data_IF_570115665481
#
_entry.id   IF_570115665481
#
_cell.length_a   1.000
_cell.length_b   1.000
_cell.length_c   1.000
_cell.angle_alpha   90.00
_cell.angle_beta   90.00
_cell.angle_gamma   90.00
#
_symmetry.space_group_name_H-M   'P 1'
#
loop_
_entity.id
_entity.type
_entity.pdbx_description
1 polymer ?
#
# COMPACT_ATOMS: atom_id res chain seq x y z
N UNK A 1 -6.47 14.98 26.26
CA UNK A 1 -6.08 13.86 25.57
C UNK A 1 -5.84 14.13 24.61
N UNK A 2 -4.72 13.52 24.08
CA UNK A 2 -4.77 13.86 22.27
C UNK A 2 -4.79 12.61 21.71
N UNK A 3 -5.90 12.71 21.22
CA UNK A 3 -6.77 10.98 20.32
C UNK A 3 -5.42 10.69 19.52
N UNK A 4 -5.17 9.42 19.89
CA UNK A 4 -4.11 8.17 19.39
C UNK A 4 -5.31 8.12 18.30
N UNK A 5 -4.84 8.40 16.73
CA UNK A 5 -5.45 8.30 15.20
C UNK A 5 -4.97 6.98 15.50
N UNK A 6 -5.21 5.63 15.49
CA UNK A 6 -5.66 4.56 14.84
C UNK A 6 -5.78 4.90 13.61
N UNK A 7 -4.64 5.03 12.38
CA UNK A 7 -5.26 5.20 11.15
C UNK A 7 -4.81 4.41 10.41
N UNK A 8 -5.97 3.53 9.54
CA UNK A 8 -5.72 2.51 8.87
C UNK A 8 -5.44 3.33 7.50
N UNK A 9 -4.48 2.53 6.91
CA UNK A 9 -3.90 3.34 5.80
C UNK A 9 -4.85 2.06 4.56
N UNK A 10 -5.72 1.99 4.42
CA UNK A 10 -6.37 1.06 3.20
C UNK A 10 -5.89 1.12 1.97
N UNK A 11 -5.69 2.28 1.71
CA UNK A 11 -5.00 2.87 0.39
C UNK A 11 -3.69 2.10 0.00
N UNK A 12 -2.67 2.27 1.04
CA UNK A 12 -1.84 1.55 0.77
C UNK A 12 -1.72 0.15 0.85
N UNK A 13 -2.81 -0.55 1.22
CA UNK A 13 -2.60 -1.94 1.95
C UNK A 13 -3.59 -2.61 0.37
N UNK A 14 -4.56 -1.51 0.02
CA UNK A 14 -5.01 -2.22 -1.76
C UNK A 14 -3.85 -2.09 -2.62
N UNK A 15 -3.21 -1.13 -2.79
CA UNK A 15 -1.90 -1.26 -3.24
C UNK A 15 -0.96 -2.29 -3.40
N UNK A 16 -0.38 -2.54 -2.48
CA UNK A 16 0.81 -3.79 -2.05
C UNK A 16 -0.22 -5.23 -2.51
N UNK A 17 -1.79 -5.38 -2.36
CA UNK A 17 -2.20 -5.94 -2.48
C UNK A 17 -2.29 -6.52 -4.60
N UNK A 18 -2.85 -5.43 -4.83
CA UNK A 18 -2.61 -4.90 -6.19
C UNK A 18 -1.52 -5.89 -6.85
N UNK A 19 -0.36 -4.84 -6.09
CA UNK A 19 1.35 -5.42 -7.02
C UNK A 19 1.49 -6.42 -6.49
N UNK A 20 0.94 -7.58 -5.53
CA UNK A 20 1.02 -8.61 -5.20
C UNK A 20 1.01 -9.64 -6.10
N UNK A 21 -0.76 -9.10 -6.62
CA UNK A 21 -1.89 -10.61 -7.28
C UNK A 21 -1.45 -10.29 -9.28
N UNK A 22 -1.83 -8.87 -8.97
CA UNK A 22 -2.35 -8.54 -10.41
C UNK A 22 -0.56 -7.73 -11.39
N UNK A 23 0.40 -7.87 -10.36
CA UNK A 23 1.71 -7.28 -10.74
C UNK A 23 1.89 -5.68 -10.36
N UNK A 24 3.30 -5.61 -10.57
CA UNK A 24 3.78 -4.15 -10.48
C UNK A 24 3.13 -2.77 -11.37
N UNK A 25 2.71 -3.13 -12.74
CA UNK A 25 2.25 -2.59 -13.32
C UNK A 25 1.02 -2.08 -13.03
N UNK A 26 0.22 -3.04 -12.73
CA UNK A 26 -1.23 -2.49 -12.10
C UNK A 26 -1.64 -1.44 -10.65
N UNK A 27 -0.32 -2.07 -9.95
CA UNK A 27 -0.11 -1.70 -8.65
C UNK A 27 0.57 -0.05 -8.40
N UNK A 28 1.38 0.46 -9.08
CA UNK A 28 2.00 1.46 -10.06
C UNK A 28 0.64 2.49 -10.55
N UNK A 29 -0.02 2.26 -11.31
CA UNK A 29 -0.99 2.87 -12.15
C UNK A 29 -1.94 3.13 -11.31
N UNK A 30 -2.84 2.51 -10.31
CA UNK A 30 -3.72 2.21 -9.31
C UNK A 30 -3.33 3.43 -8.15
N UNK A 31 -1.95 3.04 -7.66
CA UNK A 31 -1.03 4.06 -6.60
C UNK A 31 -1.08 5.73 -7.23
N UNK A 32 -0.66 5.34 -8.57
CA UNK A 32 -1.02 6.33 -9.08
C UNK A 32 -2.33 7.52 -9.30
N UNK A 33 -3.09 6.82 -9.87
CA UNK A 33 -4.71 7.68 -9.64
C UNK A 33 -5.30 7.82 -8.63
N UNK A 34 -5.16 7.10 -7.64
CA UNK A 34 -5.37 7.33 -6.29
C UNK A 34 -5.18 8.25 -5.30
N UNK A 35 -3.42 8.01 -5.64
CA UNK A 35 -2.58 9.21 -5.44
C UNK A 35 -2.79 10.77 -5.28
N UNK A 36 -3.40 10.73 -7.17
CA UNK A 36 -3.37 11.71 -7.53
C UNK A 36 -5.28 12.58 -7.04
N UNK A 37 -6.10 11.59 -7.15
CA UNK A 37 -7.71 11.62 -6.28
C UNK A 37 -7.25 12.06 -5.18
N UNK A 38 -6.75 11.97 -4.25
CA UNK A 38 -5.92 11.93 -2.95
C UNK A 38 -5.39 13.50 -2.45
N UNK A 39 -4.47 13.75 -3.58
CA UNK A 39 -3.89 15.24 -3.51
C UNK A 39 -4.94 16.10 -3.80
N UNK A 40 -5.59 15.66 -4.99
CA UNK A 40 -6.58 16.94 -5.23
C UNK A 40 -8.02 16.90 -4.65
N UNK A 41 -8.02 16.15 -3.72
CA UNK A 41 -9.62 16.29 -2.22
C UNK A 41 -8.72 16.76 -1.16
N UNK A 42 -7.71 16.23 -0.40
CA UNK A 42 -7.60 16.60 0.69
C UNK A 42 -6.15 17.34 0.60
N UNK A 43 -5.30 17.10 -0.33
CA UNK A 43 -3.99 17.38 -0.37
C UNK A 43 -3.49 18.92 -0.42
N UNK A 44 -2.33 19.16 0.53
CA UNK A 44 -1.44 19.97 1.00
C UNK A 44 -0.96 20.50 -0.88
N UNK A 45 -0.19 19.32 -1.19
CA UNK A 45 0.42 19.65 -2.40
C UNK A 45 0.45 18.52 -3.28
N UNK A 46 0.10 18.54 -4.02
CA UNK A 46 -0.32 18.02 -5.87
C UNK A 46 0.79 16.96 -5.98
N UNK A 47 0.86 15.99 -6.25
CA UNK A 47 1.53 14.95 -6.97
C UNK A 47 2.26 13.98 -5.59
N UNK A 48 2.38 14.47 -4.47
CA UNK A 48 3.13 13.73 -3.92
C UNK A 48 2.34 12.34 -2.77
N UNK A 49 1.27 12.14 -2.72
CA UNK A 49 0.41 10.81 -2.40
C UNK A 49 0.47 10.29 -3.90
N UNK A 50 0.57 10.30 -4.74
CA UNK A 50 0.82 9.69 -6.49
C UNK A 50 1.90 9.17 -6.44
N UNK A 51 3.12 9.82 -6.14
CA UNK A 51 4.53 9.73 -6.08
C UNK A 51 4.74 8.51 -5.12
N UNK A 52 4.35 8.44 -3.63
CA UNK A 52 4.63 7.79 -2.94
C UNK A 52 3.87 6.15 -2.95
N UNK A 53 2.59 6.49 -3.48
CA UNK A 53 2.05 5.11 -3.53
C UNK A 53 2.51 4.07 -4.86
N UNK A 54 2.49 4.84 -6.26
CA UNK A 54 3.72 4.29 -6.67
C UNK A 54 4.82 3.58 -6.76
N UNK A 55 5.50 4.45 -5.75
CA UNK A 55 6.88 3.87 -5.23
C UNK A 55 6.30 2.79 -4.65
N UNK A 56 5.23 2.55 -3.38
CA UNK A 56 5.11 1.32 -3.02
C UNK A 56 4.99 0.33 -3.70
N UNK A 57 4.31 0.45 -4.67
CA UNK A 57 4.12 -0.77 -5.65
C UNK A 57 5.54 -1.21 -6.08
N UNK A 58 5.97 -0.05 -6.27
CA UNK A 58 7.40 -0.69 -6.85
C UNK A 58 8.25 -1.08 -6.09
N UNK A 59 8.60 -1.02 -5.11
CA UNK A 59 8.99 -1.61 -3.80
C UNK A 59 9.08 -2.93 -3.35
N UNK A 60 7.56 -2.82 -3.35
CA UNK A 60 6.77 -4.23 -3.14
C UNK A 60 7.51 -5.10 -4.40
N UNK A 61 7.75 -5.02 -5.34
CA UNK A 61 7.50 -6.21 -6.72
C UNK A 61 9.62 -5.91 -6.27
N UNK A 62 10.20 -5.29 -6.79
CA UNK A 62 11.66 -5.13 -5.79
C UNK A 62 11.59 -6.71 -4.97
N UNK A 63 10.66 -6.21 -3.99
CA UNK A 63 11.16 -7.18 -2.65
C UNK A 63 10.42 -8.66 -3.18
N UNK A 64 9.69 -8.94 -3.75
CA UNK A 64 9.13 -10.11 -4.43
C UNK A 64 10.70 -10.80 -5.49
N UNK A 65 11.29 -9.74 -6.62
CA UNK A 65 11.65 -10.07 -7.23
C UNK A 65 13.45 -10.80 -6.52
N UNK A 66 13.35 -9.94 -4.88
CA UNK A 66 14.72 -10.12 -3.95
C UNK A 66 14.69 -11.79 -3.35
N UNK A 67 13.67 -13.14 -3.88
CA UNK A 67 13.25 -14.12 -3.30
C UNK A 67 12.28 -13.92 -2.36
N UNK A 68 11.77 -13.02 -1.91
CA UNK A 68 10.55 -12.96 -0.66
C UNK A 68 9.37 -13.74 -1.48
N UNK A 69 9.32 -15.41 -1.27
CA UNK A 69 8.13 -15.97 -1.31
C UNK A 69 6.86 -15.70 -1.40
N UNK A 70 6.04 -16.12 -1.85
CA UNK A 70 4.44 -15.99 -1.59
C UNK A 70 4.08 -16.79 -0.05
N UNK A 71 4.49 -16.43 1.25
CA UNK A 71 3.80 -16.86 2.33
C UNK A 71 3.30 -15.99 2.95
N UNK A 72 2.38 -15.90 3.76
CA UNK A 72 1.49 -15.62 4.75
C UNK A 72 2.69 -14.59 5.80
N UNK A 73 4.10 -15.10 6.08
CA UNK A 73 4.77 -14.12 6.79
C UNK A 73 5.51 -13.28 5.72
N UNK A 74 5.77 -13.53 4.45
CA UNK A 74 5.87 -12.69 3.81
C UNK A 74 5.24 -11.32 3.77
N UNK A 75 3.93 -11.78 2.91
CA UNK A 75 2.65 -10.37 3.20
C UNK A 75 3.19 -10.07 4.22
N UNK A 76 3.02 -10.34 5.25
CA UNK A 76 3.16 -9.58 6.76
C UNK A 76 3.93 -8.70 6.96
N UNK A 77 5.64 -8.84 6.40
CA UNK A 77 6.61 -8.48 6.25
C UNK A 77 6.83 -7.31 5.21
N UNK A 78 6.12 -7.39 4.21
CA UNK A 78 6.21 -6.65 3.20
C UNK A 78 5.24 -5.42 3.34
N UNK A 79 4.24 -5.56 4.07
CA UNK A 79 3.16 -4.85 4.80
C UNK A 79 3.55 -3.43 5.58
N UNK A 80 4.53 -4.24 6.17
CA UNK A 80 5.36 -3.95 7.53
C UNK A 80 6.46 -3.00 6.93
N UNK A 81 7.18 -3.64 6.20
CA UNK A 81 8.61 -2.78 5.48
C UNK A 81 7.83 -1.51 4.83
N UNK A 82 6.73 -1.63 4.08
CA UNK A 82 5.95 -0.49 3.15
C UNK A 82 5.47 0.71 4.29
N UNK A 83 5.15 0.10 5.31
CA UNK A 83 4.48 1.20 6.25
C UNK A 83 5.67 1.78 6.65
N UNK A 84 6.46 0.89 6.96
CA UNK A 84 7.78 1.76 7.69
C UNK A 84 8.56 2.93 6.28
N UNK A 85 8.67 2.54 5.53
CA UNK A 85 8.95 3.43 4.27
C UNK A 85 8.34 4.40 3.99
N UNK A 86 7.06 4.42 3.78
CA UNK A 86 6.33 5.37 3.63
C UNK A 86 6.08 6.61 4.81
N UNK A 87 6.08 6.47 5.90
CA UNK A 87 6.26 6.86 7.03
C UNK A 87 7.65 7.59 7.28
N UNK A 88 8.55 6.79 7.19
CA UNK A 88 10.15 7.83 6.74
C UNK A 88 9.69 8.81 5.59
N UNK A 89 9.34 8.67 4.10
CA UNK A 89 9.44 9.48 3.23
C UNK A 89 8.55 10.16 3.76
N UNK A 90 7.33 10.27 4.59
CA UNK A 90 6.12 11.56 4.40
C UNK A 90 6.82 12.50 5.40
N UNK A 91 7.38 12.17 6.20
CA UNK A 91 8.44 12.91 7.53
C UNK A 91 9.48 13.44 6.56
N UNK A 92 10.29 12.98 5.97
CA UNK A 92 11.17 13.33 5.16
C UNK A 92 10.90 14.74 4.46
N UNK A 93 10.15 14.66 3.38
CA UNK A 93 8.91 15.37 3.15
C UNK A 93 9.31 16.73 3.64
N UNK A 94 7.91 16.28 4.89
CA UNK A 94 7.38 17.59 5.56
C UNK A 94 8.83 18.06 6.57
N UNK A 95 9.63 17.32 6.59
CA UNK A 95 11.29 18.28 7.06
C UNK A 95 11.78 18.77 6.50
N UNK A 96 11.69 18.45 5.12
CA UNK A 96 12.44 19.32 4.11
C UNK A 96 11.79 20.32 3.48
N UNK A 97 10.29 20.69 3.40
CA UNK A 97 9.44 21.77 3.46
C UNK A 97 8.87 22.60 4.58
N UNK A 98 9.80 22.09 5.82
CA UNK A 98 9.56 22.96 7.33
C UNK A 98 8.59 23.16 7.98
N UNK A 99 7.40 21.49 7.62
CA UNK A 99 6.28 22.19 8.11
C UNK A 99 6.55 20.62 9.87
N UNK A 100 5.80 21.29 10.58
CA UNK A 100 5.45 21.06 11.84
C UNK A 100 5.92 19.40 12.53
N UNK A 101 7.03 19.00 12.04
CA UNK A 101 7.50 17.65 12.48
C UNK A 101 7.68 17.35 14.19
N UNK A 102 7.08 16.42 14.63
CA UNK A 102 7.00 16.28 16.13
C UNK A 102 6.88 14.73 15.65
N UNK A 103 8.61 14.59 16.55
CA UNK A 103 9.70 13.21 16.61
C UNK A 103 8.00 12.37 17.31
N UNK A 104 8.08 12.68 18.42
CA UNK A 104 7.37 11.85 19.19
C UNK A 104 6.06 11.00 18.53
N UNK A 105 5.42 12.16 18.13
CA UNK A 105 4.37 11.70 17.14
C UNK A 105 4.35 10.51 16.03
N UNK A 106 5.16 11.29 15.22
CA UNK A 106 6.14 9.73 14.35
C UNK A 106 6.85 8.77 14.92
N UNK A 107 7.16 8.86 16.20
CA UNK A 107 7.67 7.13 16.67
C UNK A 107 6.74 6.23 16.94
N UNK A 108 5.69 6.70 17.39
CA UNK A 108 4.46 6.42 17.70
C UNK A 108 3.83 5.77 16.30
N UNK A 109 3.67 6.63 15.18
CA UNK A 109 3.23 6.18 14.31
C UNK A 109 3.70 4.97 13.48
N UNK A 110 5.41 4.40 13.69
CA UNK A 110 6.50 4.17 13.41
C UNK A 110 5.92 2.55 13.95
N UNK A 111 5.15 1.69 15.29
CA UNK A 111 4.29 1.57 16.14
C UNK A 111 3.12 0.88 15.63
N UNK A 112 2.37 1.97 15.68
CA UNK A 112 0.44 1.59 15.32
C UNK A 112 0.31 1.50 14.04
N UNK A 113 1.05 2.56 12.76
CA UNK A 113 0.35 2.16 11.62
C UNK A 113 0.84 0.60 11.00
N UNK A 114 2.23 0.52 11.06
CA UNK A 114 2.13 -1.83 10.70
C UNK A 114 1.02 -2.47 11.37
N UNK A 115 1.24 -2.28 12.50
CA UNK A 115 0.63 -3.65 12.99
C UNK A 115 -0.76 -3.16 12.77
N UNK A 116 -1.44 -1.74 12.53
CA UNK A 116 -3.05 -1.54 12.04
C UNK A 116 -3.15 -1.85 10.51
N UNK A 117 -2.34 -1.90 9.73
CA UNK A 117 -1.71 -1.92 8.36
C UNK A 117 -1.80 -3.74 7.69
N UNK A 118 -1.11 -4.70 9.01
CA UNK A 118 -1.26 -6.17 8.73
C UNK A 118 -2.61 -6.34 9.45
N UNK A 119 -2.85 -5.93 10.54
CA UNK A 119 -4.53 -6.64 10.88
C UNK A 119 -5.37 -6.50 9.16
N UNK A 120 -5.35 -5.07 8.65
CA UNK A 120 -6.00 -4.74 7.59
C UNK A 120 -5.95 -5.89 6.30
N UNK A 121 -4.36 -6.35 6.02
CA UNK A 121 -4.03 -7.45 5.31
C UNK A 121 -4.58 -8.77 5.42
N UNK A 122 -5.22 -8.98 6.65
CA UNK A 122 -5.63 -10.80 6.52
C UNK A 122 -7.53 -10.07 5.90
N UNK A 123 -7.95 -9.01 6.01
CA UNK A 123 -9.63 -8.62 5.54
C UNK A 123 -9.14 -8.52 4.12
N UNK A 124 -8.00 -7.18 3.67
CA UNK A 124 -8.15 -7.04 2.67
C UNK A 124 -7.79 -8.09 1.10
N UNK A 125 -6.46 -8.81 1.67
CA UNK A 125 -6.04 -9.81 0.63
C UNK A 125 -6.53 -11.03 0.45
N UNK A 126 -7.57 -11.16 0.72
CA UNK A 126 -8.46 -12.53 0.70
C UNK A 126 -9.58 -11.79 -0.12
N UNK A 127 -9.79 -10.94 -0.10
CA UNK A 127 -11.38 -9.94 -0.76
C UNK A 127 -10.56 -9.72 -2.20
N UNK A 128 -9.38 -9.40 -2.14
CA UNK A 128 -8.80 -8.96 -3.25
C UNK A 128 -8.51 -10.71 -4.58
N UNK A 129 -7.80 -11.56 -3.48
CA UNK A 129 -7.69 -13.16 -4.44
C UNK A 129 -8.44 -13.64 -4.67
N UNK A 130 -9.69 -13.81 -3.85
CA UNK A 130 -11.37 -14.14 -4.50
C UNK A 130 -11.54 -13.23 -5.63
N UNK A 131 -11.82 -12.38 -6.05
CA UNK A 131 -11.85 -11.57 -6.85
C UNK A 131 -11.07 -11.98 -8.40
N UNK A 132 -10.17 -11.96 -8.51
CA UNK A 132 -9.11 -12.39 -9.36
C UNK A 132 -9.55 -14.14 -9.31
N UNK A 133 -9.74 -14.97 -8.80
CA UNK A 133 -10.07 -16.27 -8.97
C UNK A 133 -11.55 -16.35 -10.45
N UNK A 134 -12.27 -15.64 -9.42
CA UNK A 134 -13.43 -15.63 -10.60
C UNK A 134 -13.39 -15.21 -11.94
N UNK A 135 -12.37 -13.96 -12.27
CA UNK A 135 -12.00 -13.99 -13.76
C UNK A 135 -11.36 -15.23 -14.34
N UNK A 136 -10.40 -16.20 -14.15
CA UNK A 136 -10.03 -17.10 -14.25
C UNK A 136 -11.03 -18.02 -14.67
N UNK A 137 -11.97 -18.11 -14.11
CA UNK A 137 -13.26 -19.36 -14.15
C UNK A 137 -13.90 -18.84 -15.61
N UNK A 138 -14.58 -17.70 -15.54
CA UNK A 138 -15.03 -16.57 -16.78
C UNK A 138 -14.12 -16.89 -18.33
N UNK A 139 -12.77 -16.54 -17.82
CA UNK A 139 -12.41 -16.47 -19.21
C UNK A 139 -11.86 -18.33 -19.82
N UNK A 140 -11.82 -19.29 -18.89
CA UNK A 140 -11.77 -20.72 -19.81
C UNK A 140 -13.03 -21.28 -19.78
N UNK A 141 -14.56 -20.55 -19.79
CA UNK A 141 -15.98 -20.67 -20.15
C UNK A 141 -15.54 -20.60 -21.38
N UNK A 142 -15.32 -19.61 -22.00
CA UNK A 142 -15.41 -19.23 -23.51
C UNK A 142 -14.40 -19.62 -24.76
N UNK A 143 -13.71 -21.04 -24.09
CA UNK A 143 -12.46 -21.45 -25.11
C UNK A 143 -13.08 -22.67 -25.52
N UNK A 144 -14.17 -23.45 -25.08
CA UNK A 144 -14.80 -25.06 -25.33
C UNK A 144 -15.74 -24.68 -26.30
N UNK A 145 -16.44 -23.86 -26.43
CA UNK A 145 -17.31 -23.75 -27.67
C UNK A 145 -17.32 -22.83 -28.86
N UNK A 146 -15.93 -22.84 -29.95
CA UNK A 146 -15.51 -22.96 -31.10
C UNK A 146 -15.07 -24.22 -31.69
#
# INVERSE_FOLDING_TARGET
MKSFSVDFDLIMVVIIAIALFDGVFWGMLFGFIVGMVLDLMVGSMVGISAFVYSMNAFVVDRLIVAGFRYKLLTYSFIVFLITEINILIVSLIRYLFNFDSNILTMGLEMITKPICNIILMFIIFPVISSGMKRETEFGLKYKDKI
#
